data_IF_410006577929
#
_entry.id   IF_410006577929
#
_cell.length_a   1.000
_cell.length_b   1.000
_cell.length_c   1.000
_cell.angle_alpha   90.00
_cell.angle_beta   90.00
_cell.angle_gamma   90.00
#
_symmetry.space_group_name_H-M   'P 1'
#
loop_
_entity.id
_entity.type
_entity.pdbx_description
1 polymer ?
#
# COMPACT_ATOMS: atom_id res chain seq x y z
N UNK A 1 12.87 -7.10 -22.24
CA UNK A 1 13.11 -6.77 -21.14
C UNK A 1 13.20 -8.07 -20.09
N UNK A 2 14.43 -8.42 -19.76
CA UNK A 2 15.09 -9.62 -18.76
C UNK A 2 13.52 -9.68 -17.47
N UNK A 3 12.96 -10.77 -17.54
CA UNK A 3 12.24 -10.80 -16.56
C UNK A 3 12.85 -11.12 -15.11
N UNK A 4 13.01 -9.78 -14.66
CA UNK A 4 13.37 -10.40 -13.05
C UNK A 4 12.82 -11.29 -12.03
N UNK A 5 13.35 -12.11 -11.60
CA UNK A 5 12.68 -12.67 -10.46
C UNK A 5 11.75 -12.51 -9.61
N UNK A 6 10.99 -13.49 -8.95
CA UNK A 6 9.81 -13.18 -8.09
C UNK A 6 10.88 -12.43 -7.12
N UNK A 7 12.19 -13.67 -6.52
CA UNK A 7 12.79 -13.12 -5.30
C UNK A 7 13.25 -11.55 -5.65
N UNK A 8 13.67 -11.16 -6.32
CA UNK A 8 14.48 -9.77 -6.81
C UNK A 8 12.96 -8.51 -7.09
N UNK A 9 12.42 -8.86 -6.93
CA UNK A 9 10.73 -7.93 -7.04
C UNK A 9 10.20 -8.11 -5.45
N UNK A 10 10.67 -9.01 -4.87
CA UNK A 10 10.24 -9.17 -3.39
C UNK A 10 11.43 -8.28 -2.64
N UNK A 11 12.40 -8.73 -3.05
CA UNK A 11 13.85 -7.79 -2.46
C UNK A 11 13.82 -6.31 -2.80
N UNK A 12 13.32 -5.85 -3.92
CA UNK A 12 13.45 -4.22 -4.26
C UNK A 12 12.03 -3.47 -3.44
N UNK A 13 10.98 -4.60 -3.99
CA UNK A 13 9.73 -4.43 -2.25
C UNK A 13 10.09 -3.45 -1.05
N UNK A 14 10.81 -5.08 -0.33
CA UNK A 14 11.65 -3.99 0.60
C UNK A 14 12.30 -3.55 0.48
N UNK A 15 12.76 -3.24 0.13
CA UNK A 15 14.23 -2.42 0.14
C UNK A 15 14.13 -1.05 -0.02
N UNK A 16 12.78 -0.76 -1.23
CA UNK A 16 12.16 0.54 -1.05
C UNK A 16 11.15 0.48 -0.14
N UNK A 17 10.74 -0.41 0.66
CA UNK A 17 9.80 -0.30 2.18
C UNK A 17 10.83 0.36 3.11
N UNK A 18 11.64 -0.04 2.87
CA UNK A 18 12.29 0.54 4.00
C UNK A 18 13.29 1.31 3.75
N UNK A 19 13.81 1.53 2.90
CA UNK A 19 14.15 3.19 2.63
C UNK A 19 13.19 3.95 3.02
N UNK A 20 11.77 3.86 2.11
CA UNK A 20 10.94 5.41 2.76
C UNK A 20 10.43 5.11 4.33
N UNK A 21 10.90 3.60 4.91
CA UNK A 21 10.60 4.00 6.62
C UNK A 21 11.70 5.12 7.16
N UNK A 22 13.01 4.71 6.25
CA UNK A 22 14.10 4.95 7.37
C UNK A 22 14.08 7.02 6.86
N UNK A 23 13.72 7.59 5.77
CA UNK A 23 13.44 8.43 5.26
C UNK A 23 12.69 9.22 6.06
N UNK A 24 11.25 8.44 6.14
CA UNK A 24 10.14 9.28 6.71
C UNK A 24 10.55 9.49 8.28
N UNK A 25 11.40 8.14 8.98
CA UNK A 25 11.94 8.25 10.67
C UNK A 25 12.89 9.18 10.76
N UNK A 26 13.84 9.54 10.01
CA UNK A 26 14.62 10.73 9.89
C UNK A 26 13.96 11.74 10.10
N UNK A 27 12.77 12.24 9.11
CA UNK A 27 12.18 13.49 8.96
C UNK A 27 11.33 13.73 10.42
N UNK A 28 10.68 12.60 10.59
CA UNK A 28 9.68 12.54 11.68
C UNK A 28 10.79 12.59 13.48
N UNK A 29 11.79 12.26 12.89
CA UNK A 29 12.37 12.52 14.32
C UNK A 29 13.49 13.88 13.68
N UNK A 30 13.40 14.37 13.29
CA UNK A 30 14.18 16.16 12.73
C UNK A 30 12.97 17.30 13.19
N UNK A 31 11.79 16.63 12.89
CA UNK A 31 10.34 17.66 12.91
C UNK A 31 10.43 18.14 13.87
N UNK A 32 10.20 17.64 15.33
CA UNK A 32 9.98 17.85 16.61
C UNK A 32 10.97 18.73 17.02
N UNK A 33 12.69 18.49 17.15
CA UNK A 33 13.65 19.35 17.49
C UNK A 33 13.81 20.51 16.81
N UNK A 34 12.97 20.84 16.05
CA UNK A 34 13.08 22.00 14.91
C UNK A 34 11.88 22.16 15.08
N UNK A 35 10.86 22.17 15.81
CA UNK A 35 9.46 23.20 16.15
C UNK A 35 9.83 24.44 17.04
N UNK A 36 10.95 23.64 17.96
CA UNK A 36 11.27 25.46 18.95
C UNK A 36 12.23 26.50 18.09
N UNK A 37 12.62 25.82 16.93
CA UNK A 37 13.79 26.99 16.08
C UNK A 37 13.28 28.23 15.17
N UNK A 38 11.48 27.58 14.75
CA UNK A 38 10.75 28.37 14.08
C UNK A 38 11.79 29.02 12.75
N UNK A 39 12.44 28.39 12.33
CA UNK A 39 13.58 29.05 11.98
C UNK A 39 12.62 29.44 9.88
N UNK A 40 12.45 30.61 9.95
CA UNK A 40 11.45 31.09 8.18
C UNK A 40 12.31 31.21 7.43
N UNK A 41 12.05 30.15 6.56
CA UNK A 41 12.95 29.90 5.39
C UNK A 41 12.60 31.30 4.12
N UNK A 42 11.31 31.35 3.93
CA UNK A 42 10.47 32.18 2.59
C UNK A 42 9.37 32.26 3.63
N UNK A 43 8.78 33.99 3.73
CA UNK A 43 7.02 34.25 4.00
C UNK A 43 6.67 34.82 2.72
N UNK A 44 5.37 34.22 2.32
CA UNK A 44 4.91 35.65 1.12
C UNK A 44 3.57 35.17 2.06
N UNK A 45 2.59 36.21 1.96
CA UNK A 45 1.13 36.23 2.20
C UNK A 45 0.33 35.19 2.08
N UNK A 46 0.64 34.25 1.21
CA UNK A 46 -0.21 33.14 1.12
C UNK A 46 0.61 31.75 1.28
N UNK A 47 1.74 31.93 1.39
CA UNK A 47 2.63 30.24 1.53
C UNK A 47 4.15 31.34 2.65
N UNK A 48 3.87 29.84 3.94
CA UNK A 48 4.96 30.37 4.96
C UNK A 48 5.70 29.08 5.30
N UNK A 49 6.95 28.81 4.85
CA UNK A 49 7.77 27.74 4.33
C UNK A 49 8.84 28.27 5.68
N UNK A 50 8.44 27.19 6.62
CA UNK A 50 9.36 27.25 7.60
C UNK A 50 9.97 25.54 7.43
N UNK A 51 11.42 25.47 7.61
CA UNK A 51 12.11 24.26 8.01
C UNK A 51 11.32 22.39 8.01
N UNK A 52 10.44 23.00 9.06
CA UNK A 52 8.92 21.86 8.93
C UNK A 52 8.11 21.60 7.94
N UNK A 53 7.73 22.91 7.28
CA UNK A 53 7.08 22.72 5.85
C UNK A 53 7.70 22.05 4.73
N UNK A 54 9.23 22.50 4.54
CA UNK A 54 10.04 21.96 3.37
C UNK A 54 10.25 20.22 3.67
N UNK A 55 10.76 20.16 5.53
CA UNK A 55 10.83 18.22 5.61
C UNK A 55 9.29 17.42 5.10
N UNK A 56 8.13 18.28 5.31
CA UNK A 56 6.80 17.70 4.66
C UNK A 56 6.84 17.92 3.51
N UNK A 57 6.91 18.37 2.65
CA UNK A 57 7.28 18.35 1.38
C UNK A 57 8.33 17.32 0.56
N UNK A 58 9.80 17.14 1.24
CA UNK A 58 10.31 15.65 1.19
C UNK A 58 9.85 14.64 1.71
N UNK A 59 9.25 14.73 2.21
CA UNK A 59 8.72 13.43 2.99
C UNK A 59 7.89 12.95 1.93
N UNK A 60 6.69 14.26 1.57
CA UNK A 60 5.63 13.79 -0.03
C UNK A 60 6.73 13.40 -1.15
N UNK A 61 7.38 14.06 -1.42
CA UNK A 61 8.44 13.35 -2.26
C UNK A 61 8.69 12.13 -2.29
N UNK A 62 9.08 11.59 -1.07
CA UNK A 62 9.55 10.04 -1.07
C UNK A 62 8.59 9.51 -0.99
N UNK A 63 7.26 9.86 -0.49
CA UNK A 63 6.01 8.72 -0.20
C UNK A 63 5.56 8.59 -1.92
N UNK A 64 5.39 9.45 -2.61
CA UNK A 64 5.37 9.61 -3.99
C UNK A 64 6.04 8.34 -4.76
N UNK A 65 7.73 8.62 -4.84
CA UNK A 65 8.72 8.17 -5.46
C UNK A 65 8.33 6.58 -4.91
N UNK A 66 8.95 6.29 -3.65
CA UNK A 66 9.46 4.67 -3.21
C UNK A 66 7.52 4.40 -3.24
N UNK A 67 6.40 4.89 -2.93
CA UNK A 67 5.06 4.54 -3.20
C UNK A 67 4.72 3.75 -4.62
N UNK A 68 5.30 4.67 -5.77
CA UNK A 68 5.76 4.11 -6.93
C UNK A 68 5.90 3.02 -7.52
N UNK A 69 7.17 2.85 -6.61
CA UNK A 69 8.28 1.75 -7.04
C UNK A 69 7.83 0.19 -6.47
N UNK A 70 7.31 0.67 -4.99
CA UNK A 70 6.51 -0.19 -4.19
C UNK A 70 5.13 -1.11 -5.07
N UNK A 71 4.45 -0.26 -5.42
CA UNK A 71 2.82 -0.55 -5.87
C UNK A 71 3.21 -0.90 -7.54
N UNK A 72 4.43 -0.73 -8.56
CA UNK A 72 4.38 -1.43 -9.11
C UNK A 72 5.02 -2.60 -9.32
N UNK A 73 6.12 -2.72 -8.15
CA UNK A 73 6.93 -4.28 -8.04
C UNK A 73 5.74 -5.15 -7.58
N UNK A 74 4.67 -4.72 -6.86
CA UNK A 74 3.71 -5.70 -5.81
C UNK A 74 3.02 -6.38 -6.91
N UNK A 75 2.42 -5.39 -7.91
CA UNK A 75 1.33 -5.53 -8.99
C UNK A 75 1.87 -6.60 -9.57
N UNK A 76 3.20 -6.48 -10.25
CA UNK A 76 4.17 -7.63 -10.92
C UNK A 76 4.08 -8.70 -10.32
N UNK A 77 4.25 -8.92 -8.78
CA UNK A 77 4.84 -9.66 -8.00
C UNK A 77 3.16 -10.46 -8.26
N UNK A 78 1.88 -10.27 -8.21
CA UNK A 78 0.72 -10.77 -7.96
C UNK A 78 0.35 -11.00 -9.02
N UNK A 79 0.83 -10.45 -10.37
CA UNK A 79 0.24 -11.32 -11.80
C UNK A 79 0.97 -12.38 -11.74
N UNK A 80 2.42 -12.30 -11.85
CA UNK A 80 3.38 -13.79 -11.61
C UNK A 80 2.71 -14.27 -10.38
N UNK A 81 2.48 -13.98 -9.24
CA UNK A 81 1.56 -15.03 -8.55
C UNK A 81 0.76 -15.89 -8.87
N UNK A 82 -0.43 -15.36 -9.57
CA UNK A 82 -1.34 -15.39 -10.11
C UNK A 82 -1.12 -16.59 -11.18
N UNK A 83 -0.07 -16.30 -12.08
CA UNK A 83 -0.17 -16.76 -13.16
C UNK A 83 0.60 -18.41 -12.91
N UNK A 84 1.63 -18.27 -11.76
CA UNK A 84 2.03 -19.55 -11.43
C UNK A 84 0.84 -20.04 -10.46
N UNK A 85 -0.17 -19.79 -9.48
CA UNK A 85 -0.99 -20.50 -8.89
C UNK A 85 -2.07 -21.46 -10.24
N UNK A 86 -2.31 -20.76 -11.41
CA UNK A 86 -3.04 -20.89 -12.24
C UNK A 86 -2.36 -22.24 -13.14
N UNK A 87 -1.17 -21.89 -13.55
CA UNK A 87 -0.53 -23.05 -14.06
C UNK A 87 0.09 -24.31 -13.14
N UNK A 88 0.10 -24.30 -11.97
CA UNK A 88 -0.05 -25.30 -11.25
C UNK A 88 -1.25 -25.96 -10.59
N UNK A 89 -2.59 -25.32 -10.88
CA UNK A 89 -3.73 -25.98 -10.16
C UNK A 89 -4.85 -26.22 -11.22
N UNK A 90 -4.54 -25.49 -12.49
CA UNK A 90 -5.04 -25.96 -13.88
C UNK A 90 -6.33 -25.02 -13.53
N UNK A 91 -6.68 -23.91 -12.93
CA UNK A 91 -8.04 -23.31 -12.55
C UNK A 91 -8.45 -22.04 -13.17
N UNK A 92 -8.40 -21.90 -14.75
CA UNK A 92 -8.60 -20.64 -15.70
C UNK A 92 -9.76 -19.76 -14.91
N UNK A 93 -10.57 -20.59 -14.59
CA UNK A 93 -12.29 -19.99 -14.03
C UNK A 93 -11.49 -18.87 -12.58
N UNK A 94 -10.62 -19.46 -11.78
CA UNK A 94 -10.29 -18.42 -10.89
C UNK A 94 -9.38 -17.54 -11.44
N UNK A 95 -8.51 -17.59 -12.34
CA UNK A 95 -7.70 -16.20 -12.87
C UNK A 95 -8.52 -15.28 -12.43
N UNK A 96 -9.56 -14.61 -13.22
CA UNK A 96 -10.35 -13.32 -13.09
C UNK A 96 -10.14 -13.20 -11.10
N UNK A 97 -10.72 -13.64 -10.33
CA UNK A 97 -11.08 -13.58 -9.01
C UNK A 97 -10.04 -13.18 -8.26
N UNK A 98 -8.83 -13.99 -8.55
CA UNK A 98 -7.23 -13.86 -7.80
C UNK A 98 -6.85 -12.17 -8.22
N UNK A 99 -6.96 -12.80 -9.34
CA UNK A 99 -6.31 -11.02 -9.80
C UNK A 99 -6.96 -9.48 -9.45
N UNK A 100 -8.48 -10.06 -9.37
CA UNK A 100 -9.42 -8.97 -9.25
C UNK A 100 -8.80 -8.56 -7.01
N UNK A 101 -8.72 -9.89 -6.64
CA UNK A 101 -8.36 -9.82 -5.01
C UNK A 101 -6.80 -8.86 -4.59
N UNK A 102 -5.89 -9.08 -5.90
CA UNK A 102 -4.70 -8.54 -5.82
C UNK A 102 -4.75 -7.34 -6.51
N UNK A 103 -6.15 -6.83 -7.18
CA UNK A 103 -5.83 -5.93 -7.53
C UNK A 103 -6.28 -4.56 -6.12
N UNK A 104 -7.32 -5.28 -5.46
CA UNK A 104 -7.55 -4.76 -4.81
C UNK A 104 -6.76 -4.50 -3.26
N UNK A 105 -6.16 -5.08 -3.10
CA UNK A 105 -5.29 -4.88 -2.13
C UNK A 105 -3.72 -3.99 -2.82
N UNK A 106 -4.00 -3.59 -3.77
CA UNK A 106 -3.03 -2.92 -4.41
C UNK A 106 -4.02 -1.54 -3.96
N UNK A 107 -4.90 -1.28 -4.66
CA UNK A 107 -5.57 -0.36 -4.65
C UNK A 107 -5.80 0.12 -2.88
N UNK A 108 -5.66 -0.68 -2.23
CA UNK A 108 -6.10 -0.52 -0.33
C UNK A 108 -4.07 0.18 -0.33
N UNK A 109 -3.40 -0.40 -0.60
CA UNK A 109 -1.91 0.29 -0.28
C UNK A 109 -1.62 1.68 -0.89
N UNK A 110 -2.38 1.62 -1.93
CA UNK A 110 -2.19 2.66 -3.03
C UNK A 110 -3.01 3.88 -2.27
N UNK A 111 -4.52 3.97 -2.06
CA UNK A 111 -4.79 4.59 -1.26
C UNK A 111 -4.37 5.04 0.19
N UNK A 112 -3.97 4.32 1.06
CA UNK A 112 -3.38 4.62 1.94
C UNK A 112 -1.55 5.21 2.13
N UNK A 113 -1.24 5.35 0.72
CA UNK A 113 -0.36 6.28 0.25
C UNK A 113 -0.32 7.57 -0.35
N UNK A 114 -1.60 7.52 -0.70
CA UNK A 114 -2.13 8.69 -1.55
C UNK A 114 -3.06 9.63 -0.33
N UNK A 115 -3.64 9.11 1.04
CA UNK A 115 -4.05 9.18 2.24
C UNK A 115 -2.42 9.82 2.55
N UNK A 116 -1.40 9.27 2.90
CA UNK A 116 -0.27 9.36 3.70
C UNK A 116 0.18 11.01 3.00
N UNK A 117 0.32 10.74 1.67
CA UNK A 117 1.20 11.99 0.90
C UNK A 117 0.20 13.40 1.01
N UNK A 118 -1.11 13.39 1.05
CA UNK A 118 -2.48 14.12 1.08
C UNK A 118 -1.86 15.04 1.99
N UNK A 119 -2.16 14.30 3.45
CA UNK A 119 -1.53 14.54 4.78
C UNK A 119 -0.69 15.49 4.83
N UNK A 120 0.41 15.31 3.95
CA UNK A 120 1.61 16.01 4.30
C UNK A 120 1.77 17.40 3.48
N UNK A 121 0.66 16.95 2.27
CA UNK A 121 0.48 18.68 1.66
C UNK A 121 -0.38 19.45 2.47
N UNK A 122 -1.45 19.07 2.59
CA UNK A 122 -2.14 19.86 3.99
C UNK A 122 -1.78 20.16 4.86
N UNK A 123 -0.59 20.09 5.06
CA UNK A 123 -0.17 20.43 6.34
C UNK A 123 1.24 21.48 6.27
N UNK A 124 1.29 21.57 4.93
CA UNK A 124 2.04 23.10 4.08
C UNK A 124 1.32 24.42 4.44
N UNK A 125 -0.21 24.09 3.87
CA UNK A 125 -1.22 25.01 3.48
C UNK A 125 -1.71 25.79 4.96
N UNK A 126 -1.15 26.89 5.18
CA UNK A 126 -1.48 27.89 6.21
C UNK A 126 -2.99 28.16 6.32
N UNK A 127 -3.71 28.42 5.05
CA UNK A 127 -4.92 28.33 4.96
C UNK A 127 -6.02 27.39 5.49
N UNK A 128 -5.60 26.40 5.38
CA UNK A 128 -6.46 25.07 5.55
C UNK A 128 -7.48 25.20 6.91
N UNK A 129 -8.71 25.41 6.68
CA UNK A 129 -9.24 25.11 8.41
C UNK A 129 -9.54 24.18 9.21
N UNK A 130 -9.39 24.05 9.98
CA UNK A 130 -9.35 22.96 11.11
C UNK A 130 -10.38 21.53 10.11
N UNK A 131 -11.86 22.47 10.21
CA UNK A 131 -12.72 21.23 9.64
C UNK A 131 -12.34 20.42 8.28
N UNK A 132 -11.80 21.12 7.92
CA UNK A 132 -11.20 20.01 6.13
C UNK A 132 -10.47 19.16 6.48
N UNK A 133 -9.67 18.81 7.44
CA UNK A 133 -8.31 18.20 7.66
C UNK A 133 -9.31 17.13 8.65
N UNK A 134 -10.60 17.65 9.13
CA UNK A 134 -11.21 16.15 9.91
C UNK A 134 -11.61 15.60 9.25
N UNK A 135 -12.67 16.15 8.34
CA UNK A 135 -13.46 15.74 6.49
C UNK A 135 -12.53 14.88 6.36
N UNK A 136 -11.80 15.19 5.43
CA UNK A 136 -10.67 14.22 5.02
C UNK A 136 -10.35 13.21 5.97
N UNK A 137 -9.42 13.20 6.62
CA UNK A 137 -9.65 11.67 7.26
C UNK A 137 -10.66 10.78 7.81
N UNK A 138 -12.09 10.93 7.97
CA UNK A 138 -13.51 10.89 8.10
C UNK A 138 -13.38 10.14 6.69
N UNK A 139 -13.18 10.82 5.59
CA UNK A 139 -13.44 10.33 4.08
C UNK A 139 -12.64 9.22 3.78
N UNK A 140 -11.53 9.63 4.13
CA UNK A 140 -10.37 8.33 3.86
C UNK A 140 -10.38 7.14 4.84
N UNK A 141 -10.76 7.25 5.81
CA UNK A 141 -10.97 6.40 7.03
C UNK A 141 -12.34 5.54 6.55
N UNK A 142 -13.38 5.84 6.05
CA UNK A 142 -14.59 5.61 5.47
C UNK A 142 -14.10 4.48 4.03
N UNK A 143 -13.44 5.15 3.37
CA UNK A 143 -12.38 4.48 2.20
C UNK A 143 -11.68 3.05 1.97
N UNK A 144 -11.02 3.52 3.09
CA UNK A 144 -10.02 2.54 3.70
C UNK A 144 -10.99 1.24 4.35
N UNK A 145 -11.89 1.30 5.21
CA UNK A 145 -12.82 0.72 5.80
C UNK A 145 -13.73 -0.40 4.18
N UNK A 146 -14.06 1.22 3.57
CA UNK A 146 -15.30 0.01 2.81
C UNK A 146 -14.12 -1.02 2.02
N UNK A 147 -13.01 -0.35 1.49
CA UNK A 147 -12.35 -1.44 0.63
C UNK A 147 -11.74 -2.58 1.23
N UNK A 148 -11.38 -2.43 2.78
CA UNK A 148 -10.83 -3.51 3.37
C UNK A 148 -12.25 -4.64 3.46
N UNK A 149 -13.28 -3.85 4.02
CA UNK A 149 -14.43 -4.93 3.88
C UNK A 149 -15.04 -5.96 2.32
N UNK A 150 -14.42 -5.07 1.15
CA UNK A 150 -14.74 -5.63 -0.02
C UNK A 150 -13.31 -6.45 -0.50
N UNK A 151 -12.24 -6.28 0.03
CA UNK A 151 -11.15 -7.19 0.18
C UNK A 151 -11.54 -8.50 0.72
N UNK A 152 -11.69 -8.08 2.12
CA UNK A 152 -12.34 -9.55 3.02
C UNK A 152 -13.11 -10.58 2.49
N UNK A 153 -14.13 -9.36 1.82
CA UNK A 153 -15.34 -10.49 1.64
C UNK A 153 -15.15 -11.12 -0.06
N UNK A 154 -13.89 -10.51 -1.26
CA UNK A 154 -13.25 -11.34 -1.90
C UNK A 154 -12.22 -12.36 -1.76
N UNK A 155 -11.31 -12.06 -0.78
CA UNK A 155 -10.46 -13.26 0.08
C UNK A 155 -11.36 -14.32 0.77
N UNK A 156 -12.46 -14.12 1.22
CA UNK A 156 -13.68 -15.27 1.97
C UNK A 156 -14.11 -16.29 0.68
N UNK A 157 -14.64 -15.48 -0.32
CA UNK A 157 -14.83 -16.09 -1.21
C UNK A 157 -13.90 -16.89 -2.19
N UNK A 158 -12.74 -16.17 -2.49
CA UNK A 158 -11.90 -17.24 -2.74
C UNK A 158 -11.16 -18.52 -1.87
N UNK A 159 -10.82 -17.88 -1.07
CA UNK A 159 -10.95 -18.91 0.08
C UNK A 159 -11.49 -20.07 0.38
N UNK A 160 -12.71 -19.83 0.64
CA UNK A 160 -14.05 -20.77 0.92
C UNK A 160 -14.08 -22.02 0.20
N UNK A 161 -13.51 -21.54 -1.40
CA UNK A 161 -13.86 -22.42 -2.56
C UNK A 161 -11.93 -23.12 -2.74
N UNK A 162 -11.10 -22.80 -2.08
CA UNK A 162 -9.72 -22.86 -2.24
C UNK A 162 -9.93 -24.51 -1.02
N UNK A 163 -10.35 -23.52 0.37
CA UNK A 163 -10.24 -24.96 1.40
C UNK A 163 -11.35 -26.22 1.08
N UNK A 164 -12.17 -26.05 0.51
CA UNK A 164 -13.10 -26.54 -0.28
C UNK A 164 -12.53 -28.29 -0.62
N UNK A 165 -11.47 -27.20 -1.73
CA UNK A 165 -10.53 -28.05 -2.63
C UNK A 165 -9.26 -28.72 -1.92
N UNK A 166 -8.97 -28.32 -1.15
CA UNK A 166 -8.00 -29.44 -0.36
C UNK A 166 -8.72 -29.66 0.87
N UNK A 167 -9.70 -29.48 1.07
CA UNK A 167 -10.34 -30.51 2.39
C UNK A 167 -11.06 -31.76 1.04
N UNK A 168 -11.31 -31.24 -0.19
CA UNK A 168 -11.78 -32.82 -0.81
C UNK A 168 -10.38 -33.68 -1.26
N UNK A 169 -9.04 -32.44 -1.61
CA UNK A 169 -7.82 -33.40 -1.88
C UNK A 169 -7.34 -34.13 -0.46
N UNK A 170 -7.74 -33.76 0.43
CA UNK A 170 -6.80 -34.53 1.76
C UNK A 170 -8.23 -35.93 1.94
N UNK A 171 -9.33 -35.58 1.55
CA UNK A 171 -10.45 -36.71 1.32
C UNK A 171 -9.86 -37.21 0.87
N UNK A 172 -9.75 -37.11 -0.21
CA UNK A 172 -9.24 -38.20 -1.47
C UNK A 172 -8.07 -39.50 -1.08
N UNK A 173 -6.87 -38.69 -0.56
CA UNK A 173 -5.70 -39.26 -0.27
C UNK A 173 -5.95 -40.34 1.04
N UNK A 174 -6.81 -39.49 1.90
CA UNK A 174 -7.20 -40.77 2.69
C UNK A 174 -7.79 -41.60 2.60
N UNK A 175 -9.04 -41.64 1.48
CA UNK A 175 -9.86 -42.68 1.11
C UNK A 175 -8.74 -43.75 0.37
N UNK A 176 -7.64 -43.19 -0.65
CA UNK A 176 -6.58 -44.04 -1.06
C UNK A 176 -5.90 -44.80 -0.33
N UNK A 177 -5.64 -44.49 0.70
CA UNK A 177 -4.87 -44.97 1.74
C UNK A 177 -5.30 -46.01 2.74
N UNK A 178 -7.15 -46.09 2.59
CA UNK A 178 -7.53 -46.88 3.40
C UNK A 178 -8.18 -48.18 3.15
N UNK A 179 -8.24 -48.04 1.52
CA UNK A 179 -8.51 -49.10 0.55
C UNK A 179 -6.93 -49.93 0.52
#
# INVERSE_FOLDING_TARGET
MEGRGIEELVLSIIVNSVKLSVALAIIYFIVPILIPLDITILKTDFILIRIREFLNMCAFLFIIYYGYYILRNLKTVFDKAVDSLISKFGIAEKRSKLRRAGMDLIWIIGLFLVYAALMQMFSILVLTPSWAFLLMRIIFTALILVLTYDFVRVLYFVGKTWLKKLANIIASRIREVTE
#
